data_IF_909686669386
#
_entry.id   IF_909686669386
#
_cell.length_a   1.000
_cell.length_b   1.000
_cell.length_c   1.000
_cell.angle_alpha   90.00
_cell.angle_beta   90.00
_cell.angle_gamma   90.00
#
_symmetry.space_group_name_H-M   'P 1'
#
loop_
_entity.id
_entity.type
_entity.pdbx_description
1 polymer ?
#
# COMPACT_ATOMS: atom_id res chain seq x y z
N UNK A 1 72.19 1.86 -64.37
CA UNK A 1 70.57 2.30 -64.54
C UNK A 1 69.88 1.60 -63.86
N UNK A 2 69.69 1.08 -62.31
CA UNK A 2 68.79 0.36 -62.17
C UNK A 2 67.07 1.28 -61.53
N UNK A 3 66.05 0.83 -61.99
CA UNK A 3 65.18 1.14 -60.95
C UNK A 3 65.09 1.38 -59.28
N UNK A 4 64.55 2.25 -58.91
CA UNK A 4 64.24 2.58 -57.33
C UNK A 4 63.23 1.64 -57.29
N UNK A 5 63.19 0.83 -56.21
CA UNK A 5 61.94 -0.45 -56.19
C UNK A 5 61.25 1.12 -55.48
N UNK A 6 59.43 1.21 -55.37
CA UNK A 6 58.44 1.79 -54.30
C UNK A 6 58.57 1.24 -53.61
N UNK A 7 58.96 1.71 -52.67
CA UNK A 7 58.65 1.22 -51.12
C UNK A 7 57.28 1.29 -50.76
N UNK A 8 56.40 -0.11 -50.82
CA UNK A 8 55.07 -0.35 -50.35
C UNK A 8 54.87 -0.41 -48.77
N UNK A 9 54.09 0.94 -48.58
CA UNK A 9 53.74 1.89 -47.07
C UNK A 9 52.62 0.48 -47.16
N UNK A 10 52.81 -0.31 -46.48
CA UNK A 10 52.17 -1.31 -45.34
C UNK A 10 51.56 -0.28 -44.17
N UNK A 11 50.14 -0.49 -44.45
CA UNK A 11 49.40 0.03 -43.71
C UNK A 11 49.25 -0.99 -42.58
N UNK A 12 49.32 -0.49 -41.35
CA UNK A 12 48.75 -1.52 -40.37
C UNK A 12 47.62 -1.62 -40.36
N UNK A 13 47.28 -2.87 -40.71
CA UNK A 13 45.85 -3.19 -40.47
C UNK A 13 45.27 -3.49 -39.18
N UNK A 14 44.24 -2.08 -38.96
CA UNK A 14 43.83 -2.03 -37.60
C UNK A 14 42.84 -2.96 -37.57
N UNK A 15 43.41 -4.33 -36.49
CA UNK A 15 42.13 -5.34 -36.08
C UNK A 15 41.37 -4.27 -35.14
N UNK A 16 39.68 -5.23 -35.49
CA UNK A 16 38.93 -4.87 -34.61
C UNK A 16 39.06 -5.26 -33.06
N UNK A 17 39.16 -4.24 -31.89
CA UNK A 17 39.52 -4.54 -30.77
C UNK A 17 38.44 -5.47 -30.12
N UNK A 18 37.87 -5.86 -30.60
CA UNK A 18 36.45 -6.60 -30.45
C UNK A 18 35.94 -7.51 -31.27
N UNK A 19 35.88 -8.95 -30.68
CA UNK A 19 35.35 -9.58 -31.93
C UNK A 19 33.63 -9.33 -32.03
N UNK A 20 32.57 -9.17 -33.08
CA UNK A 20 31.51 -9.26 -33.07
C UNK A 20 30.83 -10.28 -32.28
N UNK A 21 29.66 -9.98 -30.68
CA UNK A 21 29.25 -10.56 -30.27
C UNK A 21 28.47 -11.67 -31.06
N UNK A 22 27.97 -12.57 -30.93
CA UNK A 22 27.26 -13.88 -31.62
C UNK A 22 25.99 -12.68 -31.25
N UNK A 23 25.17 -13.30 -32.64
CA UNK A 23 23.66 -12.78 -32.64
C UNK A 23 23.04 -13.35 -31.35
N UNK A 24 23.13 -14.67 -30.98
CA UNK A 24 22.71 -15.24 -30.08
C UNK A 24 22.84 -14.65 -28.67
N UNK A 25 24.18 -14.15 -28.15
CA UNK A 25 23.97 -13.31 -27.25
C UNK A 25 23.74 -12.32 -26.59
N UNK A 26 23.47 -11.21 -28.02
CA UNK A 26 22.59 -9.96 -27.82
C UNK A 26 21.19 -10.30 -27.84
N UNK A 27 20.73 -11.24 -28.67
CA UNK A 27 19.56 -11.69 -28.68
C UNK A 27 18.99 -11.92 -27.44
N UNK A 28 19.48 -13.05 -26.56
CA UNK A 28 19.05 -13.15 -24.87
C UNK A 28 19.38 -12.23 -23.81
N UNK A 29 20.42 -11.63 -24.68
CA UNK A 29 20.67 -9.91 -23.38
C UNK A 29 18.98 -9.47 -23.36
N UNK A 30 19.01 -8.97 -24.69
CA UNK A 30 17.74 -8.21 -24.84
C UNK A 30 16.45 -8.58 -24.62
N UNK A 31 16.33 -9.93 -24.75
CA UNK A 31 15.35 -10.89 -24.46
C UNK A 31 15.14 -10.89 -22.61
N UNK A 32 16.47 -11.00 -21.55
CA UNK A 32 16.54 -10.68 -20.76
C UNK A 32 16.40 -9.37 -20.16
N UNK A 33 16.55 -8.52 -20.76
CA UNK A 33 16.47 -7.15 -20.51
C UNK A 33 15.12 -6.66 -20.63
N UNK A 34 14.26 -7.38 -21.59
CA UNK A 34 12.35 -7.30 -21.55
C UNK A 34 12.09 -7.78 -20.83
N UNK A 35 12.44 -9.15 -19.79
CA UNK A 35 12.02 -9.84 -19.28
C UNK A 35 12.19 -8.97 -17.97
N UNK A 36 13.72 -8.52 -17.71
CA UNK A 36 13.78 -7.91 -16.53
C UNK A 36 12.50 -6.02 -16.24
N UNK A 37 12.22 -5.92 -17.63
CA UNK A 37 11.62 -4.29 -17.47
C UNK A 37 10.19 -4.67 -17.49
N UNK A 38 9.45 -5.89 -17.88
CA UNK A 38 8.20 -6.35 -18.03
C UNK A 38 8.11 -6.75 -16.63
N UNK A 39 9.06 -7.33 -15.71
CA UNK A 39 8.73 -8.12 -14.22
C UNK A 39 8.89 -6.80 -13.16
N UNK A 40 9.70 -5.40 -13.70
CA UNK A 40 9.60 -4.64 -12.82
C UNK A 40 8.51 -3.50 -13.61
N UNK A 41 7.93 -3.50 -14.45
CA UNK A 41 6.83 -2.75 -14.63
C UNK A 41 5.60 -3.39 -14.28
N UNK A 42 5.18 -4.86 -14.16
CA UNK A 42 4.22 -5.08 -13.61
C UNK A 42 4.82 -5.23 -11.75
N UNK A 43 5.64 -5.51 -11.16
CA UNK A 43 6.15 -4.94 -10.04
C UNK A 43 5.27 -3.88 -9.49
N UNK A 44 5.69 -2.62 -10.57
CA UNK A 44 5.19 -1.19 -10.28
C UNK A 44 4.02 -0.96 -9.77
N UNK A 45 3.16 -1.61 -10.90
CA UNK A 45 1.64 -1.34 -11.17
C UNK A 45 0.47 -2.40 -10.40
N UNK A 46 1.39 -3.55 -9.58
CA UNK A 46 0.88 -4.26 -8.61
C UNK A 46 0.28 -3.82 -7.14
N UNK A 47 -0.55 -3.72 -7.08
CA UNK A 47 -1.11 -3.52 -5.31
C UNK A 47 -1.71 -5.09 -4.81
N UNK A 48 -1.25 -4.88 -3.89
CA UNK A 48 -1.52 -5.97 -3.18
C UNK A 48 -2.89 -5.55 -2.33
N UNK A 49 -3.24 -3.90 -2.53
CA UNK A 49 -4.60 -3.14 -1.99
C UNK A 49 -5.49 -3.75 -3.05
N UNK A 50 -6.64 -4.59 -2.27
CA UNK A 50 -7.94 -4.86 -3.23
C UNK A 50 -8.36 -3.44 -2.95
N UNK A 51 -9.05 -2.93 -4.23
CA UNK A 51 -9.62 -1.35 -4.43
C UNK A 51 -11.41 -1.74 -3.51
N UNK A 52 -11.82 -2.94 -4.43
CA UNK A 52 -13.18 -3.82 -3.57
C UNK A 52 -13.38 -4.11 -2.27
N UNK A 53 -11.97 -4.94 -1.33
CA UNK A 53 -12.43 -5.09 -0.15
C UNK A 53 -11.61 -3.36 0.72
N UNK A 54 -11.30 -2.72 0.07
CA UNK A 54 -11.00 -1.28 1.27
C UNK A 54 -12.82 -0.71 0.90
N UNK A 55 -13.07 -0.14 -0.26
CA UNK A 55 -14.84 -0.08 -0.48
C UNK A 55 -16.01 -0.76 0.88
N UNK A 56 -15.51 -2.42 0.90
CA UNK A 56 -16.66 -3.03 1.81
C UNK A 56 -15.92 -2.32 3.04
N UNK A 57 -14.71 -2.38 3.58
CA UNK A 57 -14.80 -2.01 4.91
C UNK A 57 -15.10 -0.13 5.05
N UNK A 58 -14.53 0.28 4.04
CA UNK A 58 -15.67 1.83 4.12
C UNK A 58 -17.64 1.70 4.46
N UNK A 59 -17.84 0.34 4.09
CA UNK A 59 -19.31 0.40 3.83
C UNK A 59 -19.31 -0.29 5.80
N UNK A 60 -18.34 -1.56 6.23
CA UNK A 60 -18.47 -1.97 7.19
C UNK A 60 -18.94 -1.13 8.29
N UNK A 61 -17.84 0.21 8.44
CA UNK A 61 -17.22 0.92 9.18
C UNK A 61 -18.67 2.10 9.02
N UNK A 62 -19.06 2.47 8.32
CA UNK A 62 -20.32 3.46 8.12
C UNK A 62 -21.67 2.71 9.08
N UNK A 63 -21.74 1.37 9.24
CA UNK A 63 -22.70 0.86 9.58
C UNK A 63 -22.25 0.58 11.31
N UNK A 64 -21.04 -0.18 11.73
CA UNK A 64 -20.36 0.41 13.12
C UNK A 64 -20.50 1.77 13.63
N UNK A 65 -20.10 2.92 12.68
CA UNK A 65 -20.40 4.04 13.08
C UNK A 65 -21.98 4.55 13.57
N UNK A 66 -22.82 4.10 12.31
CA UNK A 66 -24.14 3.99 12.82
C UNK A 66 -24.74 3.03 14.55
N UNK A 67 -24.39 1.93 14.42
CA UNK A 67 -24.41 1.02 15.42
C UNK A 67 -23.58 2.07 16.95
N UNK A 68 -22.18 2.76 16.82
CA UNK A 68 -22.02 2.79 17.57
C UNK A 68 -22.72 4.42 18.61
N UNK A 69 -23.01 5.23 17.40
CA UNK A 69 -24.14 6.14 17.28
C UNK A 69 -25.47 5.85 18.44
N UNK A 70 -26.01 5.20 18.25
CA UNK A 70 -26.73 4.67 18.95
C UNK A 70 -26.69 3.84 20.00
N UNK A 71 -25.94 3.51 20.61
CA UNK A 71 -25.80 2.63 21.90
C UNK A 71 -25.88 3.54 23.26
N UNK A 72 -25.91 5.26 22.92
CA UNK A 72 -25.21 6.11 24.58
C UNK A 72 -24.43 5.25 25.49
N UNK A 73 -23.72 3.95 24.96
CA UNK A 73 -22.76 3.37 26.03
C UNK A 73 -21.46 3.49 26.09
N UNK A 74 -20.30 4.54 26.40
CA UNK A 74 -19.44 3.98 26.06
C UNK A 74 -18.21 2.60 25.72
N UNK A 75 -18.55 1.69 26.43
CA UNK A 75 -17.92 0.57 26.43
C UNK A 75 -18.67 -0.46 25.43
N UNK A 76 -19.51 -0.68 24.78
CA UNK A 76 -20.39 -0.28 23.91
C UNK A 76 -19.70 0.22 22.60
N UNK A 77 -19.24 1.51 22.44
CA UNK A 77 -18.98 2.04 21.33
C UNK A 77 -17.46 1.34 21.17
N UNK A 78 -16.67 1.23 22.19
CA UNK A 78 -15.22 0.63 22.25
C UNK A 78 -15.56 -1.01 21.57
N UNK A 79 -16.25 -1.76 22.19
CA UNK A 79 -16.55 -2.91 21.64
C UNK A 79 -17.08 -3.25 19.99
N UNK A 80 -18.43 -2.09 19.81
CA UNK A 80 -18.21 -2.41 18.51
C UNK A 80 -17.32 -1.59 17.01
N UNK A 81 -16.44 -0.85 17.52
CA UNK A 81 -15.13 -0.40 16.75
C UNK A 81 -14.15 -1.46 16.78
N UNK A 82 -14.01 -2.50 18.12
CA UNK A 82 -13.12 -3.13 17.92
C UNK A 82 -13.83 -4.61 17.31
N UNK A 83 -15.14 -4.76 16.78
CA UNK A 83 -15.31 -5.81 16.38
C UNK A 83 -15.24 -5.14 14.50
N UNK A 84 -15.34 -4.61 14.67
CA UNK A 84 -15.19 -3.70 13.06
C UNK A 84 -13.44 -3.83 12.57
N UNK A 85 -13.00 -3.10 13.46
CA UNK A 85 -11.48 -3.61 13.33
C UNK A 85 -11.02 -4.75 13.01
N UNK A 86 -11.20 -6.16 13.88
CA UNK A 86 -11.32 -7.50 13.03
C UNK A 86 -11.51 -7.59 12.46
N UNK A 87 -13.04 -7.18 11.87
CA UNK A 87 -13.40 -7.71 10.76
C UNK A 87 -12.81 -7.04 9.41
N UNK A 88 -12.53 -6.00 9.48
CA UNK A 88 -11.86 -4.88 8.47
C UNK A 88 -10.57 -5.66 8.01
N UNK A 89 -9.76 -5.90 9.31
CA UNK A 89 -8.28 -6.87 9.16
C UNK A 89 -9.06 -8.16 7.95
N UNK A 90 -10.06 -8.80 9.00
CA UNK A 90 -10.88 -10.46 7.90
C UNK A 90 -10.86 -9.89 6.16
N UNK A 91 -11.60 -8.73 6.33
CA UNK A 91 -11.74 -8.83 4.82
C UNK A 91 -10.69 -8.14 3.87
N UNK A 92 -9.45 -7.48 4.61
CA UNK A 92 -8.09 -7.07 3.99
C UNK A 92 -7.48 -8.18 3.54
N UNK A 93 -7.65 -9.58 4.61
CA UNK A 93 -6.57 -10.57 4.30
C UNK A 93 -7.23 -11.09 3.31
N UNK A 94 -8.31 -11.63 3.50
CA UNK A 94 -9.65 -12.51 2.38
C UNK A 94 -9.46 -11.65 1.13
N UNK A 95 -9.88 -10.63 0.40
CA UNK A 95 -9.69 -9.62 -0.67
C UNK A 95 -7.87 -9.78 -1.58
N UNK A 96 -7.30 -9.77 0.05
CA UNK A 96 -5.60 -9.56 -0.72
C UNK A 96 -5.21 -11.03 -0.99
N UNK A 97 -6.03 -12.03 -0.63
CA UNK A 97 -5.50 -13.36 -1.05
C UNK A 97 -6.23 -13.70 -2.32
N UNK A 98 -7.70 -13.05 -2.58
CA UNK A 98 -8.21 -13.30 -3.85
C UNK A 98 -7.58 -12.61 -4.85
N UNK A 99 -6.95 -11.26 -4.61
CA UNK A 99 -6.58 -10.66 -5.81
C UNK A 99 -5.02 -11.27 -6.08
N UNK A 100 -3.89 -12.26 -5.27
CA UNK A 100 -2.71 -12.50 -5.30
C UNK A 100 -3.43 -13.83 -5.96
N UNK A 101 -4.40 -14.70 -5.83
CA UNK A 101 -4.47 -15.67 -6.75
C UNK A 101 -5.15 -15.53 -7.71
N UNK A 102 -5.74 -14.46 -8.39
CA UNK A 102 -6.27 -13.98 -9.56
C UNK A 102 -4.96 -13.94 -10.45
N UNK A 103 -3.64 -13.18 -9.70
CA UNK A 103 -2.78 -12.65 -10.51
C UNK A 103 -1.77 -13.82 -10.93
N UNK A 104 -1.82 -15.09 -10.07
CA UNK A 104 -0.58 -15.93 -9.85
C UNK A 104 0.37 -15.98 -8.97
N UNK A 105 0.17 -14.97 -8.14
CA UNK A 105 1.17 -14.56 -7.24
C UNK A 105 0.95 -15.16 -5.88
N UNK A 106 2.42 -15.44 -5.44
CA UNK A 106 2.24 -16.47 -3.86
C UNK A 106 2.29 -15.30 -2.77
N UNK A 107 0.93 -15.89 -1.85
CA UNK A 107 0.12 -15.75 -1.12
C UNK A 107 1.08 -14.68 0.04
N UNK A 108 2.34 -15.28 0.49
CA UNK A 108 3.18 -15.12 1.48
C UNK A 108 4.56 -14.21 0.04
N UNK A 109 4.28 -13.39 -0.67
CA UNK A 109 5.00 -12.46 -1.66
C UNK A 109 5.70 -11.52 -0.20
N UNK A 110 7.05 -11.13 -1.27
CA UNK A 110 7.70 -10.05 -0.62
C UNK A 110 7.42 -8.60 -0.24
N UNK A 111 6.66 -7.73 -1.58
CA UNK A 111 5.78 -7.19 -0.78
C UNK A 111 4.71 -7.42 0.14
N UNK A 112 4.16 -8.24 0.16
CA UNK A 112 3.07 -8.93 0.81
C UNK A 112 3.21 -8.47 2.16
N UNK A 113 4.25 -9.13 2.47
CA UNK A 113 5.62 -9.03 3.71
C UNK A 113 6.17 -7.85 4.67
N UNK A 114 6.21 -7.03 3.53
CA UNK A 114 6.70 -5.71 4.07
C UNK A 114 5.42 -4.99 4.19
N UNK A 115 4.21 -5.43 3.41
CA UNK A 115 3.18 -4.28 3.68
C UNK A 115 2.36 -4.70 5.16
N UNK A 116 2.74 -6.18 5.04
CA UNK A 116 2.70 -6.27 6.97
C UNK A 116 3.21 -6.21 8.05
N UNK A 117 4.48 -6.48 7.85
CA UNK A 117 5.65 -5.82 8.72
C UNK A 117 5.77 -4.19 9.03
N UNK A 118 5.14 -3.61 8.00
CA UNK A 118 4.96 -2.40 8.40
C UNK A 118 3.94 -1.20 8.65
N UNK A 119 2.98 -1.80 8.65
CA UNK A 119 1.38 -1.76 9.10
C UNK A 119 1.10 -2.53 10.84
N UNK A 120 1.76 -3.44 11.08
CA UNK A 120 1.26 -4.13 12.28
C UNK A 120 2.36 -2.74 13.18
N UNK A 121 3.39 -2.47 13.77
CA UNK A 121 3.88 -1.40 14.52
C UNK A 121 2.69 -0.73 14.87
N UNK A 122 2.00 0.38 13.85
CA UNK A 122 1.40 1.08 14.36
C UNK A 122 -0.28 0.92 14.73
N UNK A 123 -0.45 -0.26 14.47
CA UNK A 123 -1.77 -1.36 15.21
C UNK A 123 -1.87 -1.84 16.57
N UNK A 124 0.25 -1.77 16.61
CA UNK A 124 -0.04 -2.86 18.09
C UNK A 124 0.31 -1.73 19.22
N UNK A 125 0.41 -0.22 18.87
CA UNK A 125 0.46 0.77 19.72
C UNK A 125 -1.02 1.15 19.80
N UNK A 126 -1.58 0.92 18.78
CA UNK A 126 -2.83 1.58 18.83
C UNK A 126 -3.90 0.47 19.93
N UNK A 127 -3.46 -0.35 19.64
CA UNK A 127 -4.25 -1.44 20.56
C UNK A 127 -3.51 -1.09 21.94
N UNK A 128 -2.36 -1.14 22.35
CA UNK A 128 -1.83 -0.56 23.52
C UNK A 128 -2.30 0.89 24.18
N UNK A 129 -2.62 1.56 23.44
CA UNK A 129 -2.86 3.03 23.33
C UNK A 129 -4.48 2.74 24.13
N UNK A 130 -5.38 2.28 23.03
CA UNK A 130 -6.81 1.69 23.35
C UNK A 130 -6.89 1.23 25.25
N UNK A 131 -6.05 0.13 25.52
CA UNK A 131 -5.93 0.27 26.80
C UNK A 131 -5.66 0.61 27.99
N UNK A 132 -4.60 1.60 27.65
CA UNK A 132 -4.18 2.67 28.39
C UNK A 132 -5.58 3.96 28.31
N UNK A 133 -5.91 4.33 27.00
CA UNK A 133 -6.91 5.28 27.27
C UNK A 133 -8.26 4.53 28.02
N UNK A 134 -8.94 3.54 28.10
CA UNK A 134 -10.07 2.62 28.29
C UNK A 134 -9.25 2.75 30.44
N UNK A 135 -8.43 2.12 30.45
CA UNK A 135 -8.16 2.32 32.23
C UNK A 135 -8.04 3.73 32.46
N UNK A 136 -7.78 5.04 31.80
CA UNK A 136 -7.91 6.05 32.50
C UNK A 136 -8.94 6.68 31.79
N UNK A 137 -9.97 6.29 31.03
CA UNK A 137 -11.41 7.02 30.90
C UNK A 137 -11.25 8.22 30.13
N UNK A 138 -9.97 8.05 28.84
CA UNK A 138 -9.54 9.39 27.89
C UNK A 138 -10.04 8.54 26.66
N UNK A 139 -11.28 7.79 26.53
CA UNK A 139 -12.09 7.69 25.76
C UNK A 139 -12.32 8.55 24.38
N UNK A 140 -12.73 9.67 24.58
CA UNK A 140 -12.59 10.66 23.81
C UNK A 140 -11.41 10.58 22.74
N UNK A 141 -10.50 10.49 23.24
CA UNK A 141 -9.03 10.56 22.32
C UNK A 141 -8.74 9.57 21.12
N UNK A 142 -9.65 8.35 21.52
CA UNK A 142 -9.28 7.16 20.72
C UNK A 142 -9.64 7.83 19.27
N UNK A 143 -10.65 8.20 18.41
CA UNK A 143 -10.93 8.62 17.71
C UNK A 143 -9.91 9.27 16.46
N UNK A 144 -9.36 9.96 16.92
CA UNK A 144 -8.23 10.53 16.50
C UNK A 144 -6.65 9.68 16.62
N UNK A 145 -6.67 8.92 17.77
CA UNK A 145 -5.09 8.21 17.63
C UNK A 145 -6.09 7.17 16.55
N UNK A 146 -6.68 6.49 16.53
CA UNK A 146 -6.95 5.39 15.72
C UNK A 146 -6.90 6.26 14.38
N UNK A 147 -7.48 6.99 14.09
CA UNK A 147 -7.32 7.25 12.42
C UNK A 147 -5.39 8.10 12.39
N UNK A 148 -4.81 8.55 13.41
CA UNK A 148 -3.38 8.63 12.99
C UNK A 148 -2.36 7.38 12.95
N UNK A 149 -2.73 6.82 14.11
CA UNK A 149 -2.33 5.73 14.38
C UNK A 149 -2.44 4.98 12.98
N UNK A 150 -3.33 4.85 12.13
CA UNK A 150 -3.68 3.74 11.02
C UNK A 150 -3.75 4.66 9.95
N UNK A 151 -3.65 5.66 10.15
CA UNK A 151 -2.63 6.73 8.68
C UNK A 151 -1.48 6.21 8.38
N UNK A 152 -0.67 6.21 9.80
CA UNK A 152 0.61 6.21 9.73
C UNK A 152 1.75 4.45 9.07
N UNK A 153 0.37 3.77 9.70
CA UNK A 153 0.68 2.45 9.04
C UNK A 153 0.04 2.03 7.60
N UNK A 154 -0.64 2.98 7.07
CA UNK A 154 -1.10 3.13 5.92
C UNK A 154 0.19 3.92 5.09
N UNK A 155 0.77 4.88 5.64
CA UNK A 155 1.70 5.45 4.92
C UNK A 155 3.05 4.48 4.95
N UNK A 156 3.41 3.96 5.94
CA UNK A 156 4.28 3.15 5.91
C UNK A 156 4.48 2.07 4.96
N UNK A 157 2.66 1.13 5.51
CA UNK A 157 2.76 0.11 4.30
C UNK A 157 2.53 0.45 2.75
N UNK A 158 2.06 1.73 2.54
CA UNK A 158 2.42 2.34 1.31
C UNK A 158 3.26 2.69 0.58
N UNK A 159 4.30 3.31 1.17
CA UNK A 159 5.53 2.64 0.74
C UNK A 159 6.18 1.70 -0.49
N UNK A 160 5.28 0.56 -0.26
CA UNK A 160 5.60 -0.62 -1.06
C UNK A 160 4.36 -1.01 -1.62
N UNK A 161 3.74 0.11 -2.34
CA UNK A 161 2.12 0.13 -2.76
C UNK A 161 2.20 1.23 -3.92
N UNK A 162 1.16 1.54 -4.54
CA UNK A 162 0.88 2.13 -5.19
C UNK A 162 0.56 3.88 -4.26
N UNK A 163 0.95 5.28 -5.32
CA UNK A 163 1.32 6.05 -4.73
C UNK A 163 -0.04 6.57 -4.46
N UNK A 164 -1.49 6.00 -4.26
CA UNK A 164 -2.23 6.48 -3.49
C UNK A 164 -3.20 6.06 -2.22
N UNK A 165 -1.78 5.04 -2.46
CA UNK A 165 -2.29 4.47 -0.25
C UNK A 165 -1.51 5.23 0.17
N UNK A 166 -0.13 5.56 -0.05
CA UNK A 166 0.45 6.61 1.21
C UNK A 166 -0.72 8.01 0.96
N UNK A 167 -1.25 8.47 0.20
CA UNK A 167 -2.21 9.51 0.29
C UNK A 167 -3.60 9.18 0.81
N UNK A 168 -3.91 8.27 0.90
CA UNK A 168 -4.75 7.86 1.58
C UNK A 168 -4.23 8.36 3.60
N UNK A 169 -3.28 7.52 3.80
CA UNK A 169 -2.73 7.48 4.75
C UNK A 169 -2.81 8.96 5.20
N UNK A 170 -1.77 9.66 4.74
CA UNK A 170 -2.21 11.57 4.95
C UNK A 170 -3.41 11.67 5.37
N UNK A 171 -4.25 11.82 4.17
CA UNK A 171 -5.60 12.10 4.83
C UNK A 171 -6.30 11.23 6.10
N UNK A 172 -6.35 10.51 6.17
CA UNK A 172 -6.60 9.97 7.56
C UNK A 172 -5.92 10.69 8.77
N UNK A 173 -4.46 10.86 8.62
CA UNK A 173 -3.81 11.68 9.61
C UNK A 173 -4.40 12.99 9.70
N UNK A 174 -4.76 13.27 8.58
CA UNK A 174 -5.54 15.06 8.72
C UNK A 174 -7.02 14.66 9.38
N UNK A 175 -7.70 13.85 9.17
CA UNK A 175 -9.14 13.88 9.89
C UNK A 175 -8.86 13.24 11.12
N UNK A 176 -7.73 13.00 11.37
CA UNK A 176 -7.57 12.22 12.94
C UNK A 176 -6.89 13.33 14.00
N UNK A 177 -6.18 14.18 13.15
CA UNK A 177 -5.85 15.86 13.60
C UNK A 177 -7.30 16.22 13.93
N UNK A 178 -8.01 16.58 13.67
CA UNK A 178 -9.12 17.34 13.36
C UNK A 178 -10.15 16.30 14.53
N UNK A 179 -10.30 14.87 14.45
CA UNK A 179 -11.08 14.34 15.62
C UNK A 179 -10.21 14.58 16.99
N UNK A 180 -8.91 15.05 17.12
CA UNK A 180 -8.10 15.08 18.35
C UNK A 180 -8.39 16.61 19.34
N UNK A 181 -8.38 17.65 18.19
CA UNK A 181 -9.01 19.20 18.28
C UNK A 181 -10.68 19.44 18.43
N UNK A 182 -11.20 18.41 17.53
CA UNK A 182 -12.83 18.75 17.33
C UNK A 182 -13.72 18.23 18.70
N UNK A 183 -14.75 19.23 18.93
CA UNK A 183 -15.53 18.62 20.09
C UNK A 183 -16.26 17.59 20.09
N UNK A 184 -16.54 16.99 21.11
CA UNK A 184 -17.00 15.47 21.21
C UNK A 184 -18.20 15.18 20.04
N UNK A 185 -19.09 16.00 19.98
CA UNK A 185 -20.12 16.08 18.81
C UNK A 185 -19.68 15.75 17.72
N UNK A 186 -18.46 15.79 17.41
CA UNK A 186 -17.72 15.71 15.92
C UNK A 186 -17.39 14.16 15.94
N UNK A 187 -17.66 13.66 16.96
CA UNK A 187 -16.81 11.63 17.48
C UNK A 187 -17.03 11.04 15.98
N UNK A 188 -18.78 10.84 16.00
CA UNK A 188 -19.49 10.38 14.73
C UNK A 188 -19.13 10.47 13.50
N UNK A 189 -18.80 12.11 13.29
CA UNK A 189 -18.78 12.74 11.87
C UNK A 189 -17.09 11.97 11.52
N UNK A 190 -16.34 12.32 12.40
CA UNK A 190 -14.82 12.15 11.98
C UNK A 190 -15.08 10.85 11.82
N UNK A 191 -15.04 9.96 12.17
CA UNK A 191 -15.30 8.33 12.26
C UNK A 191 -15.72 7.42 11.15
N UNK A 192 -16.98 8.47 11.19
CA UNK A 192 -17.72 8.59 9.43
C UNK A 192 -17.05 9.01 8.52
N UNK A 193 -16.23 9.67 8.52
CA UNK A 193 -15.81 10.34 7.28
C UNK A 193 -14.55 9.65 7.35
N UNK A 194 -13.64 9.72 8.65
CA UNK A 194 -12.50 8.67 8.45
C UNK A 194 -12.37 7.36 7.55
N UNK A 195 -13.14 6.04 8.86
CA UNK A 195 -13.38 4.82 8.13
C UNK A 195 -14.25 4.46 7.40
N UNK A 196 -15.24 5.19 7.46
CA UNK A 196 -16.40 4.82 6.14
C UNK A 196 -15.82 6.02 4.55
N UNK A 197 -16.05 7.43 4.75
CA UNK A 197 -15.75 7.93 3.77
C UNK A 197 -14.18 7.94 3.20
N UNK A 198 -13.29 7.91 3.75
CA UNK A 198 -12.06 8.12 3.12
C UNK A 198 -11.97 6.28 2.26
N UNK A 199 -12.62 5.61 3.34
CA UNK A 199 -12.11 3.63 2.78
C UNK A 199 -12.83 3.90 1.34
N UNK A 200 -14.28 4.32 1.36
CA UNK A 200 -15.06 3.91 -0.36
C UNK A 200 -14.64 5.11 -1.22
N UNK A 201 -14.01 6.21 -0.82
CA UNK A 201 -13.37 7.20 -1.62
C UNK A 201 -11.71 6.41 -2.58
N UNK A 202 -10.93 6.04 -1.95
CA UNK A 202 -9.78 5.58 -1.84
C UNK A 202 -9.88 4.38 -2.72
N UNK A 203 -10.95 3.29 -1.89
CA UNK A 203 -11.50 1.95 -2.21
C UNK A 203 -11.44 2.20 -3.50
N UNK A 204 -12.87 2.87 -4.43
CA UNK A 204 -13.39 3.15 -5.90
C UNK A 204 -11.83 3.76 -6.54
N UNK A 205 -11.25 4.67 -6.03
CA UNK A 205 -10.25 4.87 -6.65
C UNK A 205 -8.92 3.85 -7.27
N UNK A 206 -8.85 3.43 -6.28
CA UNK A 206 -7.54 2.23 -6.52
C UNK A 206 -8.45 0.94 -7.28
N UNK A 207 -9.54 0.55 -7.27
CA UNK A 207 -10.30 -0.14 -8.07
C UNK A 207 -10.38 0.04 -9.45
N UNK A 208 -10.77 1.62 -9.58
CA UNK A 208 -10.76 2.41 -11.42
C UNK A 208 -9.19 2.47 -11.49
N UNK A 209 -7.99 2.16 -10.97
CA UNK A 209 -7.04 2.34 -11.73
C UNK A 209 -5.92 1.17 -11.76
N UNK A 210 -6.11 0.47 -10.66
CA UNK A 210 -5.43 -0.88 -10.01
C UNK A 210 -5.93 -2.10 -9.96
N UNK A 211 -6.95 -2.28 -10.47
CA UNK A 211 -8.02 -3.29 -10.31
C UNK A 211 -8.46 -3.68 -8.89
N UNK A 212 -9.75 -4.28 -9.18
CA UNK A 212 -10.51 -4.64 -7.64
C UNK A 212 -9.99 -5.66 -6.81
#
# INVERSE_FOLDING_TARGET
>A
MAPRDADSLIMPRVLPLRPPEPPEMQARAMDNLRFIRETMAAAATFTAVSGWGTMLIGLTALVATALAASTGSTPRWVFIWMCEAVLSVGISIYTMMLKARANGLPLWSEPARKIVFSFAPPMAVGALLTLVCYEHRLLGLLPGVWMLLYGVGVVAAGTFSVRIVPVMGVAFMAVGTVALFAPPSWTTACMAAGFGGLHLYFGALIARRHGG
#
